data_IF_877011525400
#
_entry.id   IF_877011525400
#
_cell.length_a   1.000
_cell.length_b   1.000
_cell.length_c   1.000
_cell.angle_alpha   90.00
_cell.angle_beta   90.00
_cell.angle_gamma   90.00
#
_symmetry.space_group_name_H-M   'P 1'
#
loop_
_entity.id
_entity.type
_entity.pdbx_description
1 polymer ?
#
# COMPACT_ATOMS: atom_id res chain seq x y z
N UNK A 1 -9.41 -45.50 -52.68
CA UNK A 1 -9.14 -45.71 -51.05
C UNK A 1 -8.67 -44.38 -50.63
N UNK A 2 -9.48 -43.92 -50.01
CA UNK A 2 -9.09 -42.72 -48.39
C UNK A 2 -7.59 -41.75 -48.61
N UNK A 3 -7.87 -41.09 -49.40
CA UNK A 3 -7.71 -39.95 -48.16
C UNK A 3 -6.41 -39.63 -47.46
N UNK A 4 -6.14 -38.68 -48.32
CA UNK A 4 -5.57 -37.05 -47.48
C UNK A 4 -5.23 -36.93 -45.87
N UNK A 5 -4.43 -37.85 -45.37
CA UNK A 5 -3.74 -36.78 -43.49
C UNK A 5 -2.76 -35.76 -44.51
N UNK A 6 -2.94 -34.51 -44.90
CA UNK A 6 -2.64 -33.34 -44.62
C UNK A 6 -2.49 -33.40 -42.99
N UNK A 7 -1.30 -32.81 -42.86
CA UNK A 7 -0.43 -32.60 -41.61
C UNK A 7 -0.83 -31.41 -41.05
N UNK A 8 -1.23 -31.01 -40.57
CA UNK A 8 -1.40 -29.97 -39.15
C UNK A 8 -0.56 -29.71 -38.91
N UNK A 9 0.65 -29.35 -39.02
CA UNK A 9 1.44 -29.25 -37.87
C UNK A 9 1.47 -26.98 -37.62
N UNK A 10 0.49 -26.55 -36.56
CA UNK A 10 0.85 -25.42 -36.67
C UNK A 10 1.90 -25.05 -36.67
N UNK A 11 2.28 -23.70 -37.13
CA UNK A 11 3.88 -22.72 -37.82
C UNK A 11 4.18 -22.63 -36.50
N UNK A 12 5.33 -23.85 -35.71
CA UNK A 12 6.24 -23.92 -34.56
C UNK A 12 6.79 -22.51 -34.07
N UNK A 13 6.86 -21.23 -34.70
CA UNK A 13 7.25 -20.03 -34.44
C UNK A 13 5.99 -19.49 -33.79
N UNK A 14 4.73 -19.35 -34.23
CA UNK A 14 3.53 -18.42 -33.45
C UNK A 14 3.36 -19.77 -31.84
N UNK A 15 3.52 -20.60 -31.99
CA UNK A 15 3.63 -20.96 -30.38
C UNK A 15 5.14 -20.68 -29.50
N UNK A 16 5.75 -20.36 -30.16
CA UNK A 16 7.58 -20.08 -28.90
C UNK A 16 6.68 -18.15 -28.63
N UNK A 17 6.40 -17.69 -29.89
CA UNK A 17 6.32 -16.20 -29.82
C UNK A 17 4.97 -16.44 -28.50
N UNK A 18 4.08 -17.36 -28.73
CA UNK A 18 3.15 -16.75 -27.17
C UNK A 18 3.58 -17.33 -26.01
N UNK A 19 4.51 -18.40 -26.44
CA UNK A 19 5.51 -18.48 -24.98
C UNK A 19 6.10 -17.43 -24.41
N UNK A 20 6.67 -16.78 -25.43
CA UNK A 20 7.48 -15.77 -25.15
C UNK A 20 6.82 -14.41 -24.41
N UNK A 21 5.94 -13.79 -25.07
CA UNK A 21 4.74 -13.47 -24.32
C UNK A 21 3.84 -13.60 -23.36
N UNK A 22 3.86 -15.16 -23.19
CA UNK A 22 2.96 -15.46 -21.63
C UNK A 22 4.51 -15.06 -20.43
N UNK A 23 5.80 -15.28 -21.06
CA UNK A 23 7.13 -15.02 -20.06
C UNK A 23 7.04 -13.72 -19.87
N UNK A 24 6.78 -12.80 -21.10
CA UNK A 24 6.78 -11.32 -20.66
C UNK A 24 6.03 -10.98 -19.87
N UNK A 25 4.50 -11.02 -20.23
CA UNK A 25 3.24 -10.88 -19.12
C UNK A 25 3.62 -11.06 -17.71
N UNK A 26 4.42 -12.24 -17.31
CA UNK A 26 4.15 -12.46 -15.83
C UNK A 26 5.77 -12.07 -15.29
N UNK A 27 6.34 -11.40 -16.28
CA UNK A 27 7.28 -10.48 -15.86
C UNK A 27 6.77 -9.29 -15.39
N UNK A 28 6.08 -8.84 -16.37
CA UNK A 28 5.06 -7.12 -16.03
C UNK A 28 4.51 -7.23 -14.78
N UNK A 29 3.78 -8.66 -14.79
CA UNK A 29 3.13 -8.91 -13.70
C UNK A 29 3.73 -8.86 -11.71
N UNK A 30 4.89 -9.36 -12.22
CA UNK A 30 5.97 -9.14 -11.42
C UNK A 30 5.87 -8.01 -10.76
N UNK A 31 6.59 -7.39 -11.56
CA UNK A 31 6.93 -5.72 -11.29
C UNK A 31 6.01 -4.80 -10.92
N UNK A 32 4.70 -5.23 -11.65
CA UNK A 32 3.33 -4.28 -10.83
C UNK A 32 3.06 -4.64 -9.41
N UNK A 33 3.20 -6.00 -9.11
CA UNK A 33 2.98 -6.35 -7.82
C UNK A 33 4.41 -5.89 -6.58
N UNK A 34 5.09 -5.91 -7.00
CA UNK A 34 5.91 -5.09 -6.31
C UNK A 34 6.22 -3.31 -5.62
N UNK A 35 5.41 -2.96 -6.99
CA UNK A 35 5.50 -1.57 -7.41
C UNK A 35 4.13 -1.33 -6.59
N UNK A 36 2.77 -1.91 -6.79
CA UNK A 36 2.16 -1.77 -6.12
C UNK A 36 2.71 -2.13 -4.13
N UNK A 37 3.16 -3.14 -3.90
CA UNK A 37 3.54 -3.21 -2.41
C UNK A 37 4.42 -2.18 -1.68
N UNK A 38 4.81 -1.50 -2.84
CA UNK A 38 5.92 0.22 -2.08
C UNK A 38 4.69 0.67 -1.80
N UNK A 39 3.69 0.87 -2.86
CA UNK A 39 3.10 2.04 -3.22
C UNK A 39 2.01 1.87 -1.53
N UNK A 40 1.94 0.73 -1.06
CA UNK A 40 0.91 0.64 0.02
C UNK A 40 1.80 1.43 1.37
N UNK A 41 2.79 0.85 1.01
CA UNK A 41 4.02 1.12 2.69
C UNK A 41 4.10 2.53 2.38
N UNK A 42 4.10 3.31 1.27
CA UNK A 42 4.32 5.16 1.21
C UNK A 42 2.72 5.56 2.01
N UNK A 43 1.90 5.06 1.37
CA UNK A 43 0.91 5.41 1.44
C UNK A 43 0.48 5.59 2.80
N UNK A 44 0.74 3.82 3.72
CA UNK A 44 0.54 3.99 4.89
C UNK A 44 1.21 5.37 6.07
N UNK A 45 2.63 5.15 5.40
CA UNK A 45 3.67 6.32 6.17
C UNK A 45 3.11 7.59 6.13
N UNK A 46 2.11 8.20 4.51
CA UNK A 46 1.96 9.40 4.43
C UNK A 46 0.31 9.27 5.22
N UNK A 47 -0.60 8.30 5.56
CA UNK A 47 -1.36 8.28 5.93
C UNK A 47 -1.03 8.44 7.91
N UNK A 48 -0.23 7.97 8.28
CA UNK A 48 0.23 8.36 9.67
C UNK A 48 0.72 9.86 9.82
N UNK A 49 1.42 10.26 8.29
CA UNK A 49 2.31 11.55 8.67
C UNK A 49 1.02 12.99 8.57
N UNK A 50 -0.19 12.40 7.81
CA UNK A 50 -1.21 13.32 8.16
C UNK A 50 -2.04 13.41 9.54
N UNK A 51 -2.31 11.88 10.25
CA UNK A 51 -3.09 11.93 10.99
C UNK A 51 -2.25 12.47 12.54
N UNK A 52 -0.77 12.40 12.65
CA UNK A 52 0.35 12.84 13.12
C UNK A 52 0.03 14.66 13.26
N UNK A 53 0.35 15.33 11.90
CA UNK A 53 -0.34 16.53 11.83
C UNK A 53 -1.55 17.21 11.67
N UNK A 54 -2.64 16.22 11.53
CA UNK A 54 -4.14 17.03 11.96
C UNK A 54 -3.96 16.86 14.15
N UNK A 55 -4.01 15.62 14.38
CA UNK A 55 -3.07 16.12 15.64
C UNK A 55 -2.56 17.54 16.47
N UNK A 56 -1.66 17.21 15.32
CA UNK A 56 -0.58 18.60 16.22
C UNK A 56 -1.68 19.86 15.92
N UNK A 57 -2.17 20.14 14.84
CA UNK A 57 -2.76 20.76 14.54
C UNK A 57 -4.03 21.46 15.59
N UNK A 58 -5.12 20.41 16.08
CA UNK A 58 -5.94 20.23 17.06
C UNK A 58 -5.55 20.78 18.37
N UNK A 59 -4.59 20.08 18.95
CA UNK A 59 -3.21 20.11 20.09
C UNK A 59 -3.01 21.46 19.96
N UNK A 60 -2.62 22.43 19.22
CA UNK A 60 -1.92 23.43 18.88
C UNK A 60 -3.13 24.82 19.04
N UNK A 61 -4.28 24.51 18.54
CA UNK A 61 -5.93 25.24 18.88
C UNK A 61 -6.55 24.98 20.43
N UNK A 62 -6.03 23.90 20.87
CA UNK A 62 -6.72 23.56 22.38
C UNK A 62 -5.47 24.17 23.08
N UNK A 63 -6.28 24.95 24.35
CA UNK A 63 -5.71 25.81 25.39
C UNK A 63 -4.98 24.79 26.67
N UNK A 64 -4.16 25.27 27.18
CA UNK A 64 -3.17 24.79 28.40
C UNK A 64 -4.52 24.27 28.95
N UNK A 65 -4.05 23.21 29.99
CA UNK A 65 -4.48 22.45 30.60
C UNK A 65 -6.03 21.75 30.32
N UNK A 66 -6.40 21.56 28.86
CA UNK A 66 -7.54 20.82 28.16
C UNK A 66 -6.68 19.57 28.88
N UNK A 67 -8.50 18.90 29.49
CA UNK A 67 -8.39 17.39 29.65
C UNK A 67 -8.60 16.69 28.45
N UNK A 68 -7.87 15.64 28.16
CA UNK A 68 -7.59 14.82 27.15
C UNK A 68 -7.67 13.14 27.53
N UNK A 69 -8.28 12.50 26.23
CA UNK A 69 -7.86 10.92 26.79
C UNK A 69 -6.90 10.65 25.98
N UNK A 70 -6.48 9.82 26.55
CA UNK A 70 -4.87 8.79 25.69
C UNK A 70 -5.52 7.41 25.74
N UNK A 71 -5.48 6.82 24.49
CA UNK A 71 -5.47 5.16 24.56
C UNK A 71 -4.17 4.78 24.86
N UNK A 72 -4.24 3.16 25.91
CA UNK A 72 -3.51 2.35 26.55
C UNK A 72 -3.82 1.62 25.88
N UNK A 73 -4.79 1.08 24.59
CA UNK A 73 -5.02 -0.12 24.03
C UNK A 73 -6.56 -1.06 24.96
N UNK A 74 -6.30 -2.17 23.90
CA UNK A 74 -7.68 -2.82 24.05
C UNK A 74 -9.35 -1.89 24.13
N UNK A 75 -9.26 -0.80 23.56
CA UNK A 75 -10.25 0.24 24.10
C UNK A 75 -10.08 0.88 25.57
N UNK A 76 -9.42 0.68 26.18
CA UNK A 76 -9.08 1.33 27.25
C UNK A 76 -8.30 2.49 27.13
N UNK A 77 -8.82 3.74 27.83
CA UNK A 77 -8.14 5.51 28.00
C UNK A 77 -8.02 5.60 29.27
N UNK A 78 -6.45 6.81 29.57
CA UNK A 78 -6.44 7.41 30.79
C UNK A 78 -6.44 8.56 30.36
N UNK A 79 -7.29 9.49 31.40
CA UNK A 79 -7.20 11.17 31.48
C UNK A 79 -6.12 11.19 31.70
N UNK A 80 -5.99 12.65 30.86
CA UNK A 80 -4.50 13.42 31.31
C UNK A 80 -4.63 14.77 31.26
N UNK A 81 -4.29 15.91 31.36
CA UNK A 81 -3.85 17.14 30.50
C UNK A 81 -2.68 17.57 30.26
N UNK A 82 -3.19 18.47 29.45
CA UNK A 82 -2.21 19.29 28.80
C UNK A 82 -1.28 20.13 28.81
N UNK A 83 0.05 20.16 29.12
CA UNK A 83 1.01 21.06 29.71
C UNK A 83 1.34 22.49 29.22
N UNK A 84 1.47 21.77 28.10
CA UNK A 84 2.67 22.71 26.59
C UNK A 84 2.54 22.47 25.43
N UNK A 85 1.18 22.54 24.53
CA UNK A 85 0.58 22.90 23.36
C UNK A 85 1.77 23.48 22.88
N UNK A 86 2.53 23.67 22.78
CA UNK A 86 3.74 24.50 21.77
C UNK A 86 5.28 23.95 21.65
N UNK A 87 5.24 23.11 22.44
CA UNK A 87 6.12 21.56 22.68
C UNK A 87 5.92 20.19 22.11
N UNK A 88 6.57 19.71 20.80
CA UNK A 88 6.50 18.26 20.64
C UNK A 88 7.76 18.07 20.19
N UNK A 89 7.98 16.84 20.87
CA UNK A 89 9.08 15.83 20.62
C UNK A 89 8.92 14.88 19.28
N UNK A 90 9.34 15.16 17.99
CA UNK A 90 10.00 14.54 17.13
C UNK A 90 10.47 13.54 16.79
#
# INVERSE_FOLDING_TARGET
MASSKRQMAAPRNLDEEMRQLLVEIRMLEGSARVLSSRLDIVTGALSETQTAKQTLEGTKESGKNVEMLIPIGSGSFVKAKLEDPQHVII
#
